data_IF_752294490590
#
_entry.id   IF_752294490590
#
_cell.length_a   1.000
_cell.length_b   1.000
_cell.length_c   1.000
_cell.angle_alpha   90.00
_cell.angle_beta   90.00
_cell.angle_gamma   90.00
#
_symmetry.space_group_name_H-M   'P 1'
#
loop_
_entity.id
_entity.type
_entity.pdbx_description
1 polymer ?
#
# COMPACT_ATOMS: atom_id res chain seq x y z
N UNK A 1 -4.44 -35.46 3.52
CA UNK A 1 -4.78 -34.56 4.38
C UNK A 1 -3.55 -33.43 3.29
N UNK A 2 -3.76 -32.45 2.53
CA UNK A 2 -2.15 -31.84 2.32
C UNK A 2 -2.41 -30.66 3.18
N UNK A 3 -1.31 -30.24 3.59
CA UNK A 3 -1.11 -29.04 4.67
C UNK A 3 -1.10 -27.73 3.49
N UNK A 4 -1.27 -26.77 3.96
CA UNK A 4 -1.65 -25.56 3.09
C UNK A 4 -0.09 -25.23 3.06
N UNK A 5 0.30 -24.69 2.20
CA UNK A 5 2.02 -23.84 2.37
C UNK A 5 2.20 -22.71 3.40
N UNK A 6 2.95 -22.44 4.03
CA UNK A 6 3.10 -21.43 4.49
C UNK A 6 4.29 -20.40 4.12
N UNK A 7 4.12 -18.92 4.07
CA UNK A 7 4.86 -18.20 3.21
C UNK A 7 5.63 -17.64 3.84
N UNK A 8 6.96 -17.13 4.26
CA UNK A 8 6.89 -15.93 5.04
C UNK A 8 8.11 -15.33 4.20
N UNK A 9 7.12 -13.83 4.29
CA UNK A 9 8.17 -12.73 3.67
C UNK A 9 8.74 -11.94 4.93
N UNK A 10 9.86 -11.66 4.32
CA UNK A 10 10.78 -11.09 5.33
C UNK A 10 10.71 -9.71 4.11
N UNK A 11 10.46 -8.66 5.48
CA UNK A 11 10.53 -7.03 5.39
C UNK A 11 8.97 -6.73 4.38
N UNK A 12 8.61 -5.75 5.41
CA UNK A 12 7.43 -5.92 5.45
C UNK A 12 6.64 -4.19 4.56
N UNK A 13 8.03 -3.59 3.57
CA UNK A 13 7.70 -2.81 2.93
C UNK A 13 6.16 -2.56 1.83
N UNK A 14 6.31 -1.74 1.19
CA UNK A 14 5.25 -1.83 0.17
C UNK A 14 5.30 -3.25 -0.62
N UNK A 15 6.22 -3.17 -1.29
CA UNK A 15 6.24 -4.26 -2.54
C UNK A 15 6.13 -6.26 -1.61
N UNK A 16 6.40 -6.04 -0.02
CA UNK A 16 6.21 -7.31 1.02
C UNK A 16 4.28 -7.22 1.21
N UNK A 17 4.34 -6.09 1.24
CA UNK A 17 2.82 -6.01 1.78
C UNK A 17 2.00 -6.38 0.85
N UNK A 18 2.13 -6.10 -0.18
CA UNK A 18 1.48 -6.22 -2.06
C UNK A 18 1.77 -7.72 -2.23
N UNK A 19 2.95 -8.60 -1.76
CA UNK A 19 2.91 -9.46 -2.22
C UNK A 19 1.98 -10.47 -1.22
N UNK A 20 2.01 -10.05 0.08
CA UNK A 20 0.81 -10.55 0.71
C UNK A 20 -0.48 -10.04 0.66
N UNK A 21 -0.98 -9.32 0.55
CA UNK A 21 -2.33 -9.07 -0.28
C UNK A 21 -2.57 -9.93 -1.47
N UNK A 22 -1.82 -9.86 -2.40
CA UNK A 22 -2.25 -10.95 -3.81
C UNK A 22 -2.30 -12.39 -3.46
N UNK A 23 -1.57 -12.84 -2.22
CA UNK A 23 -1.25 -14.13 -2.42
C UNK A 23 -2.54 -14.20 -1.76
N UNK A 24 -3.19 -13.55 -0.49
CA UNK A 24 -4.47 -13.89 0.05
C UNK A 24 -5.40 -13.57 -0.91
N UNK A 25 -5.89 -12.77 -1.63
CA UNK A 25 -6.54 -12.85 -2.93
C UNK A 25 -6.93 -13.66 -3.92
N UNK A 26 -5.44 -14.11 -4.23
CA UNK A 26 -5.76 -15.77 -5.06
C UNK A 26 -5.85 -16.80 -4.28
N UNK A 27 -5.51 -17.00 -3.28
CA UNK A 27 -6.13 -18.17 -2.29
C UNK A 27 -6.52 -18.24 -1.12
N UNK A 28 -7.47 -17.71 -0.88
CA UNK A 28 -7.94 -16.93 0.55
C UNK A 28 -7.56 -18.20 1.32
N UNK A 29 -8.09 -19.83 1.36
CA UNK A 29 -8.25 -20.41 2.21
C UNK A 29 -7.12 -21.34 2.03
N UNK A 30 -6.02 -20.99 1.04
CA UNK A 30 -5.03 -22.08 0.37
C UNK A 30 -3.60 -21.91 0.75
N UNK A 31 -3.49 -20.80 1.62
CA UNK A 31 -1.81 -19.97 1.41
C UNK A 31 -2.09 -19.85 3.36
N UNK A 32 -1.09 -19.76 4.29
CA UNK A 32 -0.74 -19.33 5.23
C UNK A 32 0.36 -18.26 5.08
N UNK A 33 0.52 -16.96 5.17
CA UNK A 33 1.43 -15.72 4.71
C UNK A 33 1.79 -15.36 6.49
N UNK A 34 3.07 -15.00 6.62
CA UNK A 34 4.04 -14.39 8.25
C UNK A 34 4.42 -13.31 7.14
N UNK A 35 4.46 -11.73 7.68
CA UNK A 35 4.88 -11.07 7.25
C UNK A 35 6.13 -10.46 8.51
N UNK A 36 7.27 -10.74 8.17
CA UNK A 36 8.12 -9.88 9.06
C UNK A 36 8.84 -8.93 8.97
N UNK A 37 7.69 -8.11 10.15
CA UNK A 37 8.28 -6.61 9.62
C UNK A 37 9.07 -5.83 11.05
N UNK A 38 10.18 -5.81 11.04
CA UNK A 38 10.41 -4.62 12.54
C UNK A 38 9.80 -3.65 13.36
N UNK A 39 8.98 -2.72 12.44
CA UNK A 39 8.77 -1.55 12.09
C UNK A 39 6.86 -2.14 12.90
N UNK A 40 6.60 -1.09 13.33
CA UNK A 40 4.73 -1.04 14.33
C UNK A 40 3.80 -1.38 13.08
N UNK A 41 3.78 -1.17 12.06
CA UNK A 41 3.25 -1.14 10.98
C UNK A 41 3.99 -1.44 9.73
N UNK A 42 3.29 -2.56 8.88
CA UNK A 42 3.79 -2.68 7.67
C UNK A 42 3.38 -1.83 6.81
N UNK A 43 3.58 -2.11 5.40
CA UNK A 43 3.49 -1.53 4.25
C UNK A 43 4.05 -0.10 3.36
N UNK A 44 4.90 0.42 4.58
CA UNK A 44 5.71 1.90 4.24
C UNK A 44 7.04 1.66 3.78
N UNK A 45 7.56 1.03 4.58
CA UNK A 45 9.25 0.28 4.67
C UNK A 45 9.86 1.91 4.69
N UNK A 46 11.33 1.69 3.95
CA UNK A 46 12.17 2.99 4.10
C UNK A 46 11.37 4.19 3.07
N UNK A 47 10.71 3.86 1.82
CA UNK A 47 10.32 4.40 1.03
C UNK A 47 9.20 5.17 1.04
N UNK A 48 8.49 5.10 2.20
CA UNK A 48 7.06 6.02 2.76
C UNK A 48 7.12 6.17 4.27
N UNK A 49 8.50 6.06 4.71
CA UNK A 49 8.34 6.30 6.36
C UNK A 49 8.90 7.87 6.48
N UNK A 50 8.83 8.75 5.85
CA UNK A 50 9.79 9.75 6.20
C UNK A 50 8.94 10.62 6.75
N UNK A 51 8.78 11.36 7.75
CA UNK A 51 8.14 12.40 8.16
C UNK A 51 8.01 14.01 7.75
N UNK A 52 8.71 14.09 6.15
CA UNK A 52 8.94 15.03 6.20
C UNK A 52 8.44 15.75 4.68
N UNK A 53 7.47 16.59 5.52
CA UNK A 53 6.13 17.03 4.85
C UNK A 53 6.10 17.27 3.28
N UNK A 54 7.16 18.09 2.94
CA UNK A 54 7.87 18.07 1.79
C UNK A 54 7.98 17.32 0.57
N UNK A 55 8.18 16.24 1.02
CA UNK A 55 8.53 15.07 0.23
C UNK A 55 7.08 14.65 -0.68
N UNK A 56 7.60 14.13 -1.70
CA UNK A 56 5.92 13.88 -2.68
C UNK A 56 6.26 12.68 -3.42
N UNK A 57 5.28 11.46 -3.44
CA UNK A 57 5.51 10.71 -4.38
C UNK A 57 5.63 10.83 -5.71
N UNK A 58 6.21 9.97 -6.74
CA UNK A 58 6.57 10.66 -7.86
C UNK A 58 6.06 10.35 -9.08
N UNK A 59 5.09 10.05 -8.52
CA UNK A 59 3.40 9.96 -9.76
C UNK A 59 2.22 10.27 -9.41
N UNK A 60 1.24 10.79 -9.58
CA UNK A 60 -0.03 11.05 -9.29
C UNK A 60 -0.81 10.78 -8.69
N UNK A 61 -1.67 10.65 -7.67
CA UNK A 61 -2.26 9.66 -6.84
C UNK A 61 -2.99 8.42 -7.76
N UNK A 62 -3.60 9.01 -8.71
CA UNK A 62 -4.56 7.86 -9.68
C UNK A 62 -3.95 7.31 -10.49
N UNK A 63 -2.60 7.24 -10.08
CA UNK A 63 -1.68 6.09 -11.17
C UNK A 63 -0.84 5.07 -9.99
N UNK A 64 -1.41 4.90 -9.18
CA UNK A 64 -1.30 4.15 -7.96
C UNK A 64 -2.25 3.07 -7.42
N UNK A 65 -2.12 2.02 -7.97
CA UNK A 65 -2.96 0.83 -7.46
C UNK A 65 -2.02 -0.35 -7.24
N UNK A 66 -2.79 -1.22 -6.60
CA UNK A 66 -2.42 -2.87 -6.67
C UNK A 66 -3.05 -3.43 -7.47
N UNK A 67 -1.92 -4.57 -7.77
CA UNK A 67 -2.59 -5.43 -9.10
C UNK A 67 -4.31 -5.86 -8.44
N UNK A 68 -5.14 -5.97 -9.15
CA UNK A 68 -6.38 -6.19 -9.18
C UNK A 68 -7.07 -5.29 -8.83
N UNK A 69 -6.87 -4.12 -8.32
CA UNK A 69 -7.87 -2.65 -7.96
C UNK A 69 -8.15 -2.16 -9.27
N UNK A 70 -9.16 -1.75 -9.06
CA UNK A 70 -9.67 -0.57 -10.10
C UNK A 70 -8.65 0.61 -9.80
N UNK A 71 -9.05 0.89 -11.58
CA UNK A 71 -8.14 2.58 -11.52
C UNK A 71 -8.30 3.32 -10.83
N UNK A 72 -7.26 4.19 -10.05
CA UNK A 72 -7.53 5.50 -9.18
C UNK A 72 -8.18 4.93 -7.80
N UNK A 73 -7.78 3.76 -7.96
CA UNK A 73 -8.29 3.40 -6.45
C UNK A 73 -7.58 3.98 -5.30
N UNK A 74 -6.14 3.96 -5.42
CA UNK A 74 -5.40 4.83 -3.71
C UNK A 74 -6.10 6.42 -4.07
N UNK A 75 -6.42 7.02 -5.44
CA UNK A 75 -6.73 8.59 -5.42
C UNK A 75 -8.07 8.21 -4.85
N UNK A 76 -9.15 7.29 -5.20
CA UNK A 76 -10.10 7.56 -4.51
C UNK A 76 -10.27 7.38 -2.48
N UNK A 77 -9.27 6.23 -2.61
CA UNK A 77 -8.48 6.29 -0.99
C UNK A 77 -8.93 7.46 -0.18
N UNK A 78 -7.48 8.20 -1.15
CA UNK A 78 -6.46 8.97 -0.35
C UNK A 78 -7.88 10.54 -0.42
N UNK A 79 -8.52 10.62 -0.76
CA UNK A 79 -9.53 11.79 -0.96
C UNK A 79 -10.56 11.72 0.11
N UNK A 80 -10.32 10.27 0.37
CA UNK A 80 -11.60 10.31 1.99
C UNK A 80 -10.68 10.40 3.03
N UNK A 81 -9.31 10.70 3.27
CA UNK A 81 -8.93 10.65 4.19
C UNK A 81 -8.87 12.02 4.96
N UNK A 82 -8.66 11.73 6.07
CA UNK A 82 -8.71 13.72 6.87
C UNK A 82 -7.24 14.01 6.34
N UNK A 83 -6.44 13.15 6.16
CA UNK A 83 -4.71 14.06 5.60
C UNK A 83 -4.93 14.57 4.29
N UNK A 84 -6.17 14.47 3.51
CA UNK A 84 -6.22 15.37 2.61
C UNK A 84 -7.22 16.24 2.87
N UNK A 85 -7.39 16.13 3.58
CA UNK A 85 -8.38 17.72 3.88
C UNK A 85 -7.56 18.61 4.39
N UNK A 86 -6.78 17.90 5.62
CA UNK A 86 -5.81 18.71 5.89
C UNK A 86 -4.49 19.57 5.20
N UNK A 87 -3.81 18.56 4.15
CA UNK A 87 -3.20 18.93 3.01
C UNK A 87 -3.29 20.43 2.26
N UNK A 88 -3.12 21.79 2.43
CA UNK A 88 -3.55 22.42 1.34
C UNK A 88 -3.21 22.32 0.15
N UNK A 89 -1.73 21.81 0.09
CA UNK A 89 -0.87 21.38 -1.13
C UNK A 89 -1.36 20.17 -1.99
N UNK A 90 -1.96 19.28 -1.54
CA UNK A 90 -2.09 17.87 -1.68
C UNK A 90 -2.85 18.51 -3.41
N UNK A 91 -3.83 19.30 -3.41
CA UNK A 91 -4.70 19.30 -4.58
C UNK A 91 -4.07 20.26 -5.48
N UNK A 92 -3.87 19.53 -6.58
CA UNK A 92 -3.23 20.63 -8.03
C UNK A 92 -4.27 21.75 -8.49
N UNK A 93 -3.87 22.56 -9.09
CA UNK A 93 -4.69 23.16 -10.06
C UNK A 93 -6.06 22.72 -11.03
N UNK A 94 -5.28 21.60 -11.47
CA UNK A 94 -5.92 20.72 -12.28
C UNK A 94 -6.83 19.71 -12.01
N UNK A 95 -6.80 19.68 -10.42
CA UNK A 95 -7.73 18.90 -9.89
C UNK A 95 -7.08 17.22 -9.23
N UNK A 96 -5.84 16.70 -9.48
CA UNK A 96 -5.25 15.47 -9.67
C UNK A 96 -4.75 16.32 -7.99
N UNK A 97 -4.43 14.88 -7.78
CA UNK A 97 -3.91 14.81 -6.21
C UNK A 97 -1.70 14.18 -6.25
#
# INVERSE_FOLDING_TARGET
MSAEPHIVIIGGGFSGAAVAIELLRLAPNGVRVTLLEPRQSPGAGVAYSTAEPTHRINVPAARMQLAGDEDGAFDHWYRHQPAFTADVQALRPDGSV
#
